data_IF_848533015750
#
_entry.id   IF_848533015750
#
_cell.length_a   1.000
_cell.length_b   1.000
_cell.length_c   1.000
_cell.angle_alpha   90.00
_cell.angle_beta   90.00
_cell.angle_gamma   90.00
#
_symmetry.space_group_name_H-M   'P 1'
#
loop_
_entity.id
_entity.type
_entity.pdbx_description
1 polymer ?
#
# COMPACT_ATOMS: atom_id res chain seq x y z
N UNK A 1 -8.61 -0.66 16.85
CA UNK A 1 -7.80 0.12 15.95
C UNK A 1 -7.00 -1.23 15.06
N UNK A 2 -6.25 -2.05 15.94
CA UNK A 2 -6.08 -3.77 14.98
C UNK A 2 -6.60 -4.47 13.97
N UNK A 3 -8.59 -4.50 14.34
CA UNK A 3 -9.32 -5.05 13.37
C UNK A 3 -9.20 -4.34 11.66
N UNK A 4 -9.29 -3.13 12.52
CA UNK A 4 -9.38 -2.54 10.59
C UNK A 4 -8.23 -2.31 9.84
N UNK A 5 -6.78 -2.75 10.64
CA UNK A 5 -5.74 -2.73 9.81
C UNK A 5 -6.00 -4.48 9.42
N UNK A 6 -5.83 -5.22 10.41
CA UNK A 6 -5.98 -6.37 9.84
C UNK A 6 -7.00 -6.36 8.26
N UNK A 7 -8.35 -6.31 8.39
CA UNK A 7 -9.55 -6.36 7.14
C UNK A 7 -8.76 -6.09 6.22
N UNK A 8 -8.37 -4.64 6.51
CA UNK A 8 -7.76 -3.38 5.10
C UNK A 8 -6.38 -4.84 4.57
N UNK A 9 -5.53 -5.39 5.37
CA UNK A 9 -4.86 -6.07 4.59
C UNK A 9 -5.19 -7.17 3.94
N UNK A 10 -5.90 -7.75 4.77
CA UNK A 10 -7.03 -9.28 3.93
C UNK A 10 -7.15 -8.76 2.75
N UNK A 11 -7.94 -7.69 2.60
CA UNK A 11 -8.39 -7.65 0.77
C UNK A 11 -6.98 -7.33 -0.11
N UNK A 12 -5.82 -6.76 0.22
CA UNK A 12 -5.09 -6.20 -0.32
C UNK A 12 -4.33 -7.26 -0.63
N UNK A 13 -4.30 -8.40 -0.15
CA UNK A 13 -3.76 -10.32 0.13
C UNK A 13 -5.01 -10.20 -1.17
N UNK A 14 -5.77 -10.81 -0.84
CA UNK A 14 -7.37 -11.24 -1.78
C UNK A 14 -6.61 -10.55 -3.09
N UNK A 15 -6.71 -9.16 -3.57
CA UNK A 15 -6.60 -8.47 -4.88
C UNK A 15 -5.44 -9.11 -5.00
N UNK A 16 -3.89 -8.72 -4.95
CA UNK A 16 -2.62 -9.42 -5.12
C UNK A 16 -3.06 -10.92 -5.73
N UNK A 17 -3.54 -12.17 -4.69
CA UNK A 17 -3.65 -12.67 -5.20
C UNK A 17 -4.51 -13.44 -6.72
N UNK A 18 -5.62 -12.85 -6.44
CA UNK A 18 -6.92 -12.60 -7.67
C UNK A 18 -6.08 -11.96 -9.01
N UNK A 19 -4.90 -11.00 -9.28
CA UNK A 19 -4.02 -10.63 -10.05
C UNK A 19 -3.05 -11.53 -10.46
N UNK A 20 -2.66 -11.78 -9.60
CA UNK A 20 -1.48 -12.77 -9.95
C UNK A 20 -1.94 -14.29 -10.01
N UNK A 21 -3.18 -14.73 -10.14
CA UNK A 21 -4.11 -15.81 -11.04
C UNK A 21 -4.20 -15.33 -12.51
N UNK A 22 -4.51 -14.01 -12.74
CA UNK A 22 -5.15 -13.52 -13.72
C UNK A 22 -4.04 -13.29 -14.72
N UNK A 23 -2.60 -12.92 -14.36
CA UNK A 23 -1.49 -12.97 -15.16
C UNK A 23 -1.14 -14.42 -15.61
N UNK A 24 -1.59 -15.71 -15.27
CA UNK A 24 -1.52 -16.92 -15.65
C UNK A 24 -1.62 -16.99 -17.15
N UNK A 25 -3.08 -16.10 -17.20
CA UNK A 25 -4.05 -16.49 -18.34
C UNK A 25 -3.61 -14.86 -19.19
N UNK A 26 -3.35 -13.99 -19.28
CA UNK A 26 -3.55 -12.90 -19.53
C UNK A 26 -1.50 -12.26 -19.69
N UNK A 27 -1.42 -11.54 -20.88
CA UNK A 27 -0.60 -10.84 -20.64
C UNK A 27 -0.03 -9.56 -19.30
N UNK A 28 0.79 -9.67 -18.59
CA UNK A 28 0.97 -8.98 -17.02
C UNK A 28 0.15 -7.62 -17.33
N UNK A 29 0.88 -6.60 -18.51
CA UNK A 29 -0.25 -5.40 -18.57
C UNK A 29 -1.57 -5.16 -19.01
N UNK A 30 -1.79 -5.80 -20.10
CA UNK A 30 -3.51 -6.10 -20.35
C UNK A 30 -3.94 -6.94 -18.58
N UNK A 31 -3.30 -7.48 -17.99
CA UNK A 31 -4.19 -7.83 -16.72
C UNK A 31 -3.83 -6.67 -15.86
N UNK A 32 -3.42 -5.73 -15.81
CA UNK A 32 -2.91 -4.05 -14.75
C UNK A 32 -4.16 -3.64 -15.62
N UNK A 33 -4.69 -3.43 -16.81
CA UNK A 33 -5.47 -2.77 -17.84
C UNK A 33 -7.11 -2.71 -17.41
N UNK A 34 -6.96 -4.40 -17.73
CA UNK A 34 -7.99 -5.21 -17.42
C UNK A 34 -8.84 -4.57 -15.48
N UNK A 35 -7.89 -5.17 -14.73
CA UNK A 35 -8.42 -5.17 -13.53
C UNK A 35 -8.39 -3.30 -13.10
N UNK A 36 -7.61 -2.33 -13.49
CA UNK A 36 -7.98 -0.80 -13.27
C UNK A 36 -9.49 -0.55 -13.80
N UNK A 37 -9.69 -1.27 -14.92
CA UNK A 37 -11.44 -0.90 -15.50
C UNK A 37 -12.39 -1.67 -14.46
N UNK A 38 -11.86 -2.64 -14.27
CA UNK A 38 -12.75 -3.18 -13.31
C UNK A 38 -12.82 -2.67 -11.85
N UNK A 39 -11.72 -2.26 -11.18
CA UNK A 39 -11.90 -1.23 -10.08
C UNK A 39 -12.28 -0.02 -10.18
N UNK A 40 -12.28 0.65 -11.72
CA UNK A 40 -12.67 2.07 -11.50
C UNK A 40 -14.38 1.72 -11.71
N UNK A 41 -14.74 1.02 -12.35
CA UNK A 41 -16.24 0.67 -12.47
C UNK A 41 -16.42 -0.30 -10.90
N UNK A 42 -16.04 -0.69 -10.32
CA UNK A 42 -16.47 -1.12 -9.12
C UNK A 42 -16.32 0.19 -8.00
N UNK A 43 -15.48 1.39 -8.07
CA UNK A 43 -15.10 2.12 -7.12
C UNK A 43 -16.11 2.99 -7.52
N UNK A 44 -16.37 2.99 -8.72
CA UNK A 44 -17.85 4.26 -9.28
C UNK A 44 -19.19 3.74 -9.12
N UNK A 45 -19.16 2.45 -8.92
CA UNK A 45 -20.44 1.66 -8.23
C UNK A 45 -21.15 1.81 -6.82
N UNK A 46 -19.58 1.51 -6.11
CA UNK A 46 -19.35 2.28 -4.64
C UNK A 46 -19.99 3.39 -4.14
N UNK A 47 -19.26 4.48 -5.27
CA UNK A 47 -19.70 6.02 -5.39
C UNK A 47 -20.92 6.14 -5.08
N UNK A 48 -21.82 5.86 -6.26
CA UNK A 48 -23.41 5.86 -7.17
C UNK A 48 -24.24 5.34 -5.66
N UNK A 49 -23.50 4.19 -4.93
CA UNK A 49 -24.38 3.72 -3.60
C UNK A 49 -24.26 4.33 -2.65
N UNK A 50 -23.43 5.08 -2.29
CA UNK A 50 -22.98 6.17 -1.13
C UNK A 50 -23.79 7.21 -1.20
N UNK A 51 -24.15 7.72 -2.78
CA UNK A 51 -24.76 8.84 -2.85
C UNK A 51 -26.40 8.54 -3.10
N UNK A 52 -26.88 7.56 -3.20
CA UNK A 52 -28.39 7.18 -2.74
C UNK A 52 -28.54 6.75 -1.18
N UNK A 53 -27.37 6.48 -0.62
CA UNK A 53 -27.81 6.73 0.67
C UNK A 53 -28.04 7.86 1.59
N UNK A 54 -28.87 7.35 2.53
CA UNK A 54 -29.38 8.89 3.37
C UNK A 54 -28.18 8.55 4.53
N UNK A 55 -27.78 9.64 4.62
CA UNK A 55 -26.63 10.22 5.86
C UNK A 55 -26.96 9.85 7.27
N UNK A 56 -26.16 9.38 7.66
CA UNK A 56 -26.71 8.97 9.14
C UNK A 56 -27.10 7.60 9.35
N UNK A 57 -27.23 7.01 8.32
CA UNK A 57 -27.94 5.32 8.42
C UNK A 57 -26.97 4.18 7.76
N UNK A 58 -26.91 3.19 8.79
CA UNK A 58 -25.99 2.33 8.11
C UNK A 58 -26.78 1.32 7.39
N UNK A 59 -26.88 1.51 6.12
CA UNK A 59 -27.88 0.63 5.15
C UNK A 59 -26.37 -0.71 4.48
N UNK A 60 -26.90 -1.33 4.19
CA UNK A 60 -25.98 -2.42 3.37
C UNK A 60 -25.10 -1.69 1.89
N UNK A 61 -25.81 -0.65 1.74
CA UNK A 61 -25.51 -0.17 0.58
C UNK A 61 -23.84 0.58 1.16
N UNK A 62 -24.11 0.53 2.57
CA UNK A 62 -22.97 1.55 2.89
C UNK A 62 -21.91 0.68 3.42
N UNK A 63 -22.39 -0.38 3.86
CA UNK A 63 -21.30 -1.37 4.10
C UNK A 63 -20.80 -1.94 2.82
N UNK A 64 -21.43 -2.37 1.95
CA UNK A 64 -20.63 -2.46 0.04
C UNK A 64 -19.95 -1.95 -0.42
N UNK A 65 -20.23 -0.66 0.17
CA UNK A 65 -19.16 0.75 -0.34
C UNK A 65 -17.83 0.73 0.26
N UNK A 66 -18.15 0.56 1.83
CA UNK A 66 -17.27 0.41 2.69
C UNK A 66 -16.44 -0.97 2.55
N UNK A 67 -16.71 -1.96 1.60
CA UNK A 67 -15.73 -2.70 1.11
C UNK A 67 -14.89 -2.63 -0.34
N UNK A 68 -15.81 -2.03 -0.98
CA UNK A 68 -15.03 -1.38 -1.99
C UNK A 68 -13.86 0.01 -1.84
N UNK A 69 -14.20 0.79 -1.10
CA UNK A 69 -13.49 1.95 -1.17
C UNK A 69 -12.94 2.19 0.64
N UNK A 70 -11.70 1.02 0.69
CA UNK A 70 -11.54 1.12 2.56
C UNK A 70 -10.64 1.86 2.36
N UNK A 71 -9.91 2.15 1.73
CA UNK A 71 -8.49 3.24 1.77
C UNK A 71 -9.26 5.02 1.43
N UNK A 72 -10.14 5.24 0.38
CA UNK A 72 -10.38 6.72 0.47
C UNK A 72 -10.88 7.31 1.85
N UNK A 73 -11.86 6.37 2.84
CA UNK A 73 -12.34 7.65 3.47
C UNK A 73 -11.60 8.15 4.80
N UNK A 74 -9.98 7.60 4.85
CA UNK A 74 -9.60 8.44 5.30
C UNK A 74 -9.18 9.84 4.70
N UNK A 75 -9.13 9.63 3.08
CA UNK A 75 -8.55 11.14 2.51
C UNK A 75 -9.93 12.48 2.00
N UNK A 76 -10.86 11.43 2.06
CA UNK A 76 -11.78 12.44 1.64
C UNK A 76 -12.58 13.34 2.26
N UNK A 77 -12.26 13.86 3.86
CA UNK A 77 -12.69 14.86 4.48
C UNK A 77 -14.15 14.84 3.57
N UNK A 78 -15.20 14.23 3.77
CA UNK A 78 -16.63 14.50 3.45
C UNK A 78 -16.77 14.37 2.15
N UNK A 79 -15.89 14.88 1.12
CA UNK A 79 -16.16 14.48 -0.25
C UNK A 79 -16.01 13.07 -0.98
N UNK A 80 -17.04 13.25 -1.77
CA UNK A 80 -16.47 11.83 -2.44
C UNK A 80 -15.66 11.16 -3.24
N UNK A 81 -15.39 12.31 -4.10
CA UNK A 81 -14.54 12.18 -5.10
C UNK A 81 -12.92 11.86 -5.37
N UNK A 82 -12.54 12.52 -3.56
CA UNK A 82 -11.60 12.05 -3.43
C UNK A 82 -11.52 10.48 -2.90
N UNK A 83 -12.02 10.19 -1.95
CA UNK A 83 -12.51 8.66 -2.03
C UNK A 83 -12.66 8.15 -2.68
N UNK A 84 -12.91 7.63 -3.79
CA UNK A 84 -12.88 6.98 -4.89
C UNK A 84 -11.59 6.93 -5.76
N UNK A 85 -11.32 8.34 -5.71
CA UNK A 85 -9.96 8.04 -6.56
C UNK A 85 -9.06 7.64 -5.89
N UNK A 86 -8.87 7.71 -4.36
CA UNK A 86 -7.68 7.13 -3.97
C UNK A 86 -7.77 5.72 -3.43
N UNK A 87 -9.24 5.30 -3.51
CA UNK A 87 -9.44 3.49 -3.68
C UNK A 87 -8.69 3.09 -4.82
N UNK A 88 -9.46 3.37 -5.96
CA UNK A 88 -8.65 3.06 -7.06
C UNK A 88 -7.34 2.83 -7.45
N UNK A 89 -6.71 3.92 -7.29
CA UNK A 89 -5.16 3.86 -7.07
C UNK A 89 -5.12 3.13 -6.48
N UNK A 90 -5.17 3.11 -5.36
CA UNK A 90 -4.77 1.91 -4.65
C UNK A 90 -4.69 0.57 -4.97
N UNK A 91 -6.09 0.01 -5.59
CA UNK A 91 -5.81 -1.22 -6.02
C UNK A 91 -5.51 -1.54 -7.46
N UNK A 92 -5.16 -0.49 -8.50
CA UNK A 92 -4.65 -0.20 -9.12
C UNK A 92 -2.93 -0.14 -9.17
N UNK A 93 -1.98 0.31 -8.01
CA UNK A 93 -1.10 -0.20 -7.77
C UNK A 93 -0.57 -1.66 -7.15
N UNK A 94 -1.48 -2.19 -6.03
CA UNK A 94 -1.45 -3.61 -6.47
C UNK A 94 -1.69 -4.58 -7.66
N UNK A 95 -1.82 -4.39 -8.69
CA UNK A 95 -2.35 -4.99 -9.87
C UNK A 95 -0.48 -4.36 -10.32
N UNK A 96 -0.37 -3.18 -10.85
CA UNK A 96 0.85 -3.04 -11.29
C UNK A 96 2.12 -3.86 -10.44
N UNK A 97 2.12 -3.26 -9.20
CA UNK A 97 3.08 -4.56 -8.39
C UNK A 97 3.20 -6.03 -8.81
N UNK A 98 2.14 -6.47 -8.60
CA UNK A 98 1.71 -8.21 -9.36
C UNK A 98 2.50 -8.70 -10.94
N UNK A 99 2.26 -7.52 -11.69
CA UNK A 99 2.96 -7.44 -12.79
C UNK A 99 3.87 -7.34 -12.90
N UNK A 100 4.73 -6.38 -12.65
CA UNK A 100 6.24 -6.46 -12.66
C UNK A 100 6.73 -7.79 -11.81
N UNK A 101 6.09 -7.86 -10.56
CA UNK A 101 6.77 -9.15 -10.34
C UNK A 101 6.72 -10.53 -11.22
N UNK A 102 5.90 -10.79 -12.10
CA UNK A 102 5.54 -11.89 -13.18
C UNK A 102 6.52 -11.63 -14.18
N UNK A 103 6.68 -10.18 -14.84
CA UNK A 103 7.31 -10.23 -15.82
C UNK A 103 8.63 -10.46 -15.86
N UNK A 104 9.26 -10.25 -14.35
CA UNK A 104 10.64 -10.52 -14.13
C UNK A 104 10.77 -12.15 -14.06
N UNK A 105 9.50 -12.72 -13.72
CA UNK A 105 9.86 -14.41 -14.02
C UNK A 105 9.92 -15.12 -15.64
N UNK A 106 9.51 -13.92 -16.38
CA UNK A 106 9.75 -14.48 -17.87
C UNK A 106 10.71 -14.41 -18.32
N UNK A 107 11.50 -13.05 -18.17
CA UNK A 107 13.20 -12.91 -17.81
C UNK A 107 13.77 -13.72 -17.86
N UNK A 108 13.90 -14.22 -16.33
CA UNK A 108 14.85 -15.01 -15.70
C UNK A 108 14.85 -16.44 -16.16
N UNK A 109 14.08 -16.88 -17.30
CA UNK A 109 14.00 -18.22 -17.68
C UNK A 109 15.08 -18.40 -19.03
N UNK A 110 15.23 -17.62 -19.71
CA UNK A 110 15.96 -17.47 -21.09
C UNK A 110 17.15 -17.27 -20.90
N UNK A 111 18.40 -17.64 -19.98
CA UNK A 111 19.60 -17.48 -20.29
C UNK A 111 20.79 -17.87 -18.52
N UNK A 112 21.19 -18.66 -18.79
CA UNK A 112 22.43 -18.87 -17.64
C UNK A 112 21.69 -19.89 -16.40
N UNK A 113 22.16 -20.42 -15.55
CA UNK A 113 21.94 -21.18 -14.61
C UNK A 113 22.08 -20.29 -12.96
N UNK A 114 23.29 -19.28 -13.59
CA UNK A 114 23.86 -19.04 -11.82
C UNK A 114 23.39 -17.81 -11.29
N UNK A 115 22.33 -17.29 -11.29
CA UNK A 115 22.19 -15.90 -10.75
C UNK A 115 20.82 -16.11 -11.15
N UNK A 116 19.85 -17.18 -10.70
CA UNK A 116 18.56 -16.58 -10.23
C UNK A 116 18.43 -15.79 -9.12
N UNK A 117 17.60 -14.65 -9.25
CA UNK A 117 17.24 -13.45 -7.88
C UNK A 117 16.14 -14.92 -7.16
N UNK A 118 16.77 -14.86 -5.75
CA UNK A 118 16.05 -16.35 -5.09
C UNK A 118 14.59 -15.60 -4.86
N UNK A 119 13.39 -16.65 -5.35
CA UNK A 119 11.93 -16.26 -5.01
C UNK A 119 11.74 -15.24 -3.60
N UNK A 120 12.66 -15.40 -2.34
CA UNK A 120 12.12 -14.75 -1.33
C UNK A 120 12.59 -13.44 -1.60
N UNK A 121 13.91 -12.69 -2.05
CA UNK A 121 14.05 -11.60 -2.15
C UNK A 121 12.92 -10.65 -3.24
N UNK A 122 12.25 -11.08 -4.01
CA UNK A 122 11.58 -10.60 -4.51
C UNK A 122 9.81 -10.39 -4.20
N UNK A 123 9.67 -11.35 -2.76
CA UNK A 123 8.94 -11.90 -1.71
C UNK A 123 8.76 -10.25 -0.71
N UNK A 124 10.31 -10.42 -0.30
CA UNK A 124 10.48 -9.41 0.72
C UNK A 124 10.30 -8.37 -0.05
N UNK A 125 10.80 -7.54 -1.01
CA UNK A 125 10.52 -6.57 -1.95
C UNK A 125 9.46 -6.10 -2.24
N UNK A 126 8.09 -7.31 -2.35
CA UNK A 126 6.61 -6.97 -2.84
C UNK A 126 6.45 -6.66 -1.18
N UNK A 127 6.72 -6.89 -0.43
CA UNK A 127 6.43 -6.73 1.07
C UNK A 127 6.86 -5.24 1.81
N UNK A 128 8.04 -5.05 1.30
CA UNK A 128 8.62 -3.67 1.82
C UNK A 128 8.17 -2.57 0.78
N UNK A 129 7.48 -2.64 -0.77
CA UNK A 129 7.03 -1.71 -1.55
C UNK A 129 5.11 -1.76 -1.01
N UNK A 130 4.60 -2.63 -0.57
CA UNK A 130 3.62 -2.84 0.65
C UNK A 130 3.21 -1.70 1.61
N UNK A 131 4.38 -2.35 2.62
CA UNK A 131 4.80 -1.29 3.70
C UNK A 131 5.04 0.54 3.52
N UNK A 132 5.81 0.32 2.56
CA UNK A 132 5.95 1.87 2.05
C UNK A 132 5.36 2.78 1.08
N UNK A 133 4.15 1.60 0.75
CA UNK A 133 3.09 2.60 -0.01
C UNK A 133 1.56 2.76 0.63
N UNK A 134 1.84 1.87 1.95
CA UNK A 134 0.82 2.24 2.89
C UNK A 134 0.83 3.86 4.13
N UNK A 135 2.95 3.66 4.13
CA UNK A 135 3.12 4.57 4.83
C UNK A 135 2.76 6.06 4.17
N UNK A 136 3.04 6.16 2.55
CA UNK A 136 3.16 7.46 2.26
C UNK A 136 1.49 7.60 2.03
N UNK A 137 0.87 6.74 1.81
CA UNK A 137 -0.81 6.71 1.88
C UNK A 137 -1.33 7.35 3.03
N UNK A 138 -0.74 7.06 4.09
CA UNK A 138 -1.12 7.59 5.34
C UNK A 138 -0.67 9.49 5.40
N UNK A 139 1.00 9.27 5.17
CA UNK A 139 0.90 10.55 5.52
C UNK A 139 0.48 11.57 4.28
N UNK A 140 0.01 11.31 3.39
CA UNK A 140 -0.26 12.33 2.12
C UNK A 140 -1.57 12.45 3.13
N UNK A 141 -2.36 11.44 3.36
CA UNK A 141 -3.59 11.83 4.04
C UNK A 141 -3.76 12.34 5.05
N UNK A 142 -2.51 12.61 5.83
CA UNK A 142 -2.55 13.37 7.22
C UNK A 142 -2.04 14.63 6.87
N UNK A 143 -1.15 14.45 5.56
CA UNK A 143 -0.77 15.74 4.76
C UNK A 143 -1.90 16.96 4.79
N UNK A 144 -2.67 16.02 3.68
CA UNK A 144 -4.12 17.03 3.68
C UNK A 144 -5.19 16.88 4.53
N UNK A 145 -5.17 16.36 5.26
CA UNK A 145 -5.92 16.91 6.84
C UNK A 145 -5.87 17.77 7.30
N UNK A 146 -4.18 17.88 7.78
CA UNK A 146 -3.60 19.05 8.81
C UNK A 146 -2.23 19.80 7.90
N UNK A 147 -2.85 19.89 6.87
CA UNK A 147 -1.95 20.90 5.59
C UNK A 147 -2.64 22.90 5.54
N UNK A 148 -2.05 23.38 6.67
CA UNK A 148 -1.64 24.35 6.53
C UNK A 148 -0.65 25.10 5.87
N UNK A 149 -1.22 26.18 4.72
CA UNK A 149 -0.12 26.63 3.76
C UNK A 149 0.81 27.25 4.98
N UNK A 150 2.25 27.11 4.73
CA UNK A 150 2.90 27.74 5.69
C UNK A 150 3.63 27.09 6.92
N UNK A 151 2.61 26.00 7.07
CA UNK A 151 2.98 25.56 8.74
C UNK A 151 4.40 24.32 8.72
N UNK A 152 4.81 24.62 9.99
CA UNK A 152 6.55 23.78 10.25
C UNK A 152 6.31 22.56 9.82
N UNK A 153 4.74 21.54 10.32
CA UNK A 153 4.17 20.46 10.58
C UNK A 153 4.23 20.03 9.49
N UNK A 154 3.31 20.74 7.92
CA UNK A 154 2.95 20.74 6.67
C UNK A 154 4.50 20.30 5.92
N UNK A 155 5.57 21.29 5.92
CA UNK A 155 6.90 21.28 5.35
C UNK A 155 7.04 19.99 5.76
N UNK A 156 7.51 19.55 6.85
CA UNK A 156 8.14 18.32 7.63
C UNK A 156 6.93 16.62 7.18
N UNK A 157 5.81 17.45 6.59
CA UNK A 157 5.11 16.19 5.83
C UNK A 157 5.53 15.67 4.64
N UNK A 158 5.64 17.08 3.77
CA UNK A 158 5.83 17.19 2.54
C UNK A 158 7.35 16.55 2.43
N UNK A 159 8.67 16.79 3.31
CA UNK A 159 9.90 16.09 2.69
C UNK A 159 9.75 14.29 3.66
N UNK A 160 9.09 14.18 4.60
CA UNK A 160 8.70 12.79 4.83
C UNK A 160 8.00 12.11 3.57
N UNK A 161 7.14 12.25 2.89
CA UNK A 161 7.15 12.24 1.71
C UNK A 161 7.92 12.14 0.26
N UNK A 162 8.02 13.03 0.10
CA UNK A 162 8.99 12.66 -0.78
C UNK A 162 10.40 12.33 -0.40
N UNK A 163 11.15 11.55 0.77
CA UNK A 163 11.85 10.52 1.08
C UNK A 163 11.17 9.13 0.90
N UNK A 164 9.84 9.02 1.05
CA UNK A 164 9.64 7.78 0.92
C UNK A 164 9.09 7.95 -0.55
N UNK A 165 8.62 9.18 -1.34
CA UNK A 165 8.68 8.42 -2.84
C UNK A 165 10.43 8.12 -3.60
N UNK A 166 11.16 8.88 -2.98
CA UNK A 166 12.15 8.82 -3.20
C UNK A 166 13.18 6.93 -3.38
N UNK A 167 12.91 6.69 -2.14
CA UNK A 167 12.57 5.03 -1.69
C UNK A 167 12.41 4.24 -2.90
N UNK A 168 11.12 4.55 -3.04
CA UNK A 168 9.73 3.71 -3.69
C UNK A 168 10.57 3.68 -5.34
N UNK A 169 10.96 4.84 -5.53
CA UNK A 169 11.27 5.00 -6.85
C UNK A 169 12.88 4.32 -7.05
N UNK A 170 13.43 4.64 -6.20
CA UNK A 170 15.20 3.96 -6.38
C UNK A 170 14.90 2.46 -6.26
N UNK A 171 13.83 2.13 -5.55
CA UNK A 171 14.02 0.52 -5.41
C UNK A 171 13.28 0.04 -6.96
N UNK A 172 11.97 0.29 -7.39
CA UNK A 172 11.79 0.26 -8.61
C UNK A 172 13.03 0.06 -9.93
N UNK A 173 13.60 0.89 -9.85
CA UNK A 173 14.64 1.53 -10.85
C UNK A 173 15.94 0.00 -10.29
N UNK A 174 16.28 0.37 -9.01
CA UNK A 174 17.10 -1.12 -8.66
C UNK A 174 16.50 -2.67 -9.10
N UNK A 175 14.89 -2.62 -9.20
CA UNK A 175 14.09 -3.77 -9.11
C UNK A 175 14.42 -4.04 -11.20
N UNK A 176 14.26 -3.00 -12.00
CA UNK A 176 14.04 -3.12 -13.50
C UNK A 176 15.79 -3.27 -13.89
N UNK A 177 16.13 -2.93 -13.43
CA UNK A 177 18.30 -3.26 -13.46
C UNK A 177 18.41 -4.20 -12.98
N UNK A 178 17.88 -5.67 -12.42
CA UNK A 178 18.51 -7.08 -11.83
C UNK A 178 18.64 -6.62 -10.67
N UNK A 179 18.85 -5.47 -9.76
CA UNK A 179 19.12 -5.76 -8.59
C UNK A 179 18.27 -6.24 -7.24
N UNK A 180 17.56 -7.19 -7.39
CA UNK A 180 16.05 -7.24 -6.46
C UNK A 180 16.75 -7.30 -5.41
N UNK A 181 17.65 -8.05 -4.72
CA UNK A 181 18.25 -7.83 -3.53
C UNK A 181 18.18 -6.15 -2.91
N UNK A 182 19.38 -5.83 -3.87
CA UNK A 182 19.58 -4.06 -3.16
C UNK A 182 18.14 -3.27 -3.09
N UNK A 183 17.54 -3.57 -4.31
CA UNK A 183 15.83 -3.10 -4.00
C UNK A 183 15.37 -3.31 -2.91
N UNK A 184 15.27 -4.84 -2.32
CA UNK A 184 14.84 -4.83 -1.07
C UNK A 184 15.36 -4.56 -0.19
N UNK A 185 16.64 -4.75 0.01
CA UNK A 185 17.21 -3.38 0.95
C UNK A 185 17.07 -1.84 1.22
N UNK A 186 17.12 -1.18 -0.16
CA UNK A 186 16.73 -0.12 0.23
C UNK A 186 14.96 0.04 0.79
N UNK A 187 13.97 -0.40 0.03
CA UNK A 187 12.85 -0.33 0.63
C UNK A 187 12.31 -0.85 1.77
N UNK A 188 12.76 -2.02 2.33
CA UNK A 188 13.17 -2.60 3.44
C UNK A 188 13.98 -1.85 5.11
N UNK A 189 14.49 -1.48 4.28
CA UNK A 189 15.16 -1.30 5.60
C UNK A 189 15.08 0.29 6.78
N UNK A 190 14.11 1.38 6.15
CA UNK A 190 13.91 2.32 6.50
C UNK A 190 12.55 1.56 7.97
N UNK A 191 11.17 0.99 7.25
CA UNK A 191 10.82 0.34 8.07
C UNK A 191 10.77 -0.93 8.68
N UNK A 192 11.65 -1.43 8.97
CA UNK A 192 12.20 -2.52 9.60
C UNK A 192 12.81 -1.59 10.75
N UNK A 193 14.19 -1.02 10.44
CA UNK A 193 14.79 0.04 11.60
C UNK A 193 13.99 0.61 12.34
N UNK A 194 12.78 1.33 11.58
CA UNK A 194 11.93 1.74 12.46
C UNK A 194 11.24 0.73 13.49
N UNK A 195 10.70 -0.33 13.15
CA UNK A 195 9.85 -1.60 13.14
C UNK A 195 10.91 -2.11 14.52
N UNK A 196 11.88 -1.95 14.70
CA UNK A 196 13.07 -2.63 15.66
C UNK A 196 13.35 -1.66 17.03
N UNK A 197 13.14 -0.27 16.41
CA UNK A 197 13.14 0.59 17.22
C UNK A 197 11.85 0.98 17.89
N UNK A 198 11.31 0.97 17.45
CA UNK A 198 9.75 0.88 18.12
C UNK A 198 9.44 -0.02 18.91
N UNK A 199 10.02 -1.32 18.50
CA UNK A 199 9.56 -2.42 19.17
C UNK A 199 10.59 -2.70 20.52
N UNK A 200 11.22 -2.16 20.42
CA UNK A 200 12.87 -2.19 21.64
C UNK A 200 11.94 -0.76 22.90
N UNK A 201 11.50 -0.15 22.12
CA UNK A 201 10.86 1.40 22.92
C UNK A 201 10.09 0.66 23.66
N UNK A 202 8.76 0.19 23.28
CA UNK A 202 7.67 -0.95 23.57
C UNK A 202 8.16 -1.91 24.81
N UNK A 203 9.20 -2.60 24.17
CA UNK A 203 9.24 -3.89 25.27
C UNK A 203 10.34 -2.90 26.68
N UNK A 204 10.89 -1.89 26.43
CA UNK A 204 11.69 -1.12 27.35
C UNK A 204 10.11 -0.58 28.23
N UNK A 205 9.39 -0.18 27.88
CA UNK A 205 8.08 0.52 28.34
C UNK A 205 7.35 -0.95 29.73
N UNK A 206 6.81 -1.96 28.72
CA UNK A 206 6.42 -3.07 29.64
C UNK A 206 7.07 -3.71 30.31
N UNK A 207 9.07 -3.69 30.30
CA UNK A 207 10.17 -4.39 31.58
C UNK A 207 10.12 -3.61 32.18
N UNK A 208 10.68 -2.18 32.25
CA UNK A 208 11.01 -0.72 33.13
C UNK A 208 9.61 -0.37 33.64
N UNK A 209 8.85 -0.39 33.18
CA UNK A 209 7.23 0.27 33.63
C UNK A 209 6.34 -0.27 34.27
N UNK A 210 6.45 -1.72 34.51
CA UNK A 210 5.53 -2.61 35.26
C UNK A 210 6.88 -2.08 37.04
N UNK A 211 7.81 -2.32 36.72
CA UNK A 211 8.31 -1.82 38.14
C UNK A 211 8.61 -0.17 38.52
N UNK A 212 8.37 0.52 37.34
CA UNK A 212 8.25 2.37 37.42
C UNK A 212 7.07 2.31 38.25
N UNK A 213 6.62 2.04 39.33
CA UNK A 213 5.25 2.24 40.27
C UNK A 213 5.69 4.16 40.29
N UNK A 214 5.27 5.43 40.09
CA UNK A 214 4.75 6.48 40.06
C UNK A 214 3.99 6.33 41.35
N UNK A 215 4.91 6.55 41.69
CA UNK A 215 4.41 7.27 43.45
C UNK A 215 4.78 8.71 43.35
#
# INVERSE_FOLDING_TARGET
MVQRFISRSLRLIIAALACYGLTRQLDPWMMVLLWAITMAAACGTAAWLLKTSGVGNITWKNRVAGLLLPFGYAAGRGKLWPIVLTSWLVWVLVAVAVALQTDQRIASTSTTPDATPSRAWAIVLMVAWAIDGAALLYVIGTAVKNFTPGSRSGITLIKISAVIVGIIAGSIILHITGHTRSAAILAGAPPAALAVLYGAFVGIMVTVGRNARWN
#
